data_IF_837053435591
#
_entry.id   IF_837053435591
#
_cell.length_a   1.000
_cell.length_b   1.000
_cell.length_c   1.000
_cell.angle_alpha   90.00
_cell.angle_beta   90.00
_cell.angle_gamma   90.00
#
_symmetry.space_group_name_H-M   'P 1'
#
loop_
_entity.id
_entity.type
_entity.pdbx_description
1 polymer ?
#
# COMPACT_ATOMS: atom_id res chain seq x y z
N UNK A 1 4.33 -7.57 25.39
CA UNK A 1 3.47 -6.97 24.98
C UNK A 1 4.20 -6.34 23.74
N UNK A 2 3.35 -6.70 22.33
CA UNK A 2 4.08 -6.12 21.21
C UNK A 2 4.36 -4.22 21.37
N UNK A 3 5.66 -3.97 21.37
CA UNK A 3 6.10 -2.51 21.24
C UNK A 3 5.25 -1.29 20.73
N UNK A 4 4.73 -0.52 20.87
CA UNK A 4 3.40 0.55 20.52
C UNK A 4 3.96 0.91 19.51
N UNK A 5 5.23 1.02 18.63
CA UNK A 5 5.48 1.71 17.34
C UNK A 5 6.21 0.07 16.84
N UNK A 6 5.58 -0.20 15.67
CA UNK A 6 6.22 -1.49 14.53
C UNK A 6 7.16 -1.00 13.52
N UNK A 7 7.42 -1.21 13.06
CA UNK A 7 8.32 -0.82 11.31
C UNK A 7 7.47 -1.85 10.47
N UNK A 8 7.32 -1.83 9.35
CA UNK A 8 7.10 -2.38 7.89
C UNK A 8 7.41 -2.45 7.37
N UNK A 9 7.48 -3.87 6.52
CA UNK A 9 8.30 -3.91 5.40
C UNK A 9 7.85 -3.83 3.87
N UNK A 10 8.27 -3.19 3.19
CA UNK A 10 7.91 -2.70 1.36
C UNK A 10 8.06 -4.09 1.09
N UNK A 11 6.85 -4.85 0.44
CA UNK A 11 6.89 -5.92 -0.46
C UNK A 11 8.12 -6.79 -0.67
N UNK A 12 9.01 -6.15 -0.52
CA UNK A 12 10.46 -7.28 -1.09
C UNK A 12 11.95 -7.55 0.31
N UNK A 13 11.88 -8.54 0.30
CA UNK A 13 13.25 -8.91 1.20
C UNK A 13 14.51 -9.12 0.59
N UNK A 14 15.32 -8.67 0.37
CA UNK A 14 16.48 -8.74 -0.67
C UNK A 14 17.17 -10.01 -0.07
N UNK A 15 17.51 -10.30 0.67
CA UNK A 15 18.03 -11.42 1.80
C UNK A 15 17.37 -12.49 1.09
N UNK A 16 16.34 -12.47 1.71
CA UNK A 16 15.32 -13.74 1.01
C UNK A 16 15.17 -14.10 -0.66
N UNK A 17 15.24 -12.34 -1.32
CA UNK A 17 15.34 -12.52 -3.20
C UNK A 17 16.60 -13.15 -3.63
N UNK A 18 18.19 -13.08 -2.39
CA UNK A 18 19.32 -13.59 -2.90
C UNK A 18 19.25 -14.96 -2.83
N UNK A 19 18.25 -15.42 -1.88
CA UNK A 19 18.61 -17.08 -2.52
C UNK A 19 18.40 -17.93 -2.96
N UNK A 20 18.62 -19.02 -2.68
CA UNK A 20 18.21 -20.25 -3.67
C UNK A 20 17.42 -21.59 -3.15
N UNK A 21 16.49 -21.58 -3.65
CA UNK A 21 15.31 -21.05 -4.90
C UNK A 21 14.69 -19.63 -3.70
N UNK A 22 15.08 -18.69 -5.00
CA UNK A 22 14.46 -17.50 -4.93
C UNK A 22 13.43 -17.29 -4.09
N UNK A 23 13.10 -16.29 -2.79
CA UNK A 23 11.82 -16.45 -2.52
C UNK A 23 11.17 -14.82 -2.42
N UNK A 24 10.02 -14.37 -3.23
CA UNK A 24 9.23 -12.91 -3.42
C UNK A 24 8.12 -13.08 -3.97
N UNK A 25 7.32 -12.58 -3.82
CA UNK A 25 5.72 -11.88 -3.86
C UNK A 25 5.43 -11.94 -5.01
N UNK A 26 6.19 -11.05 -6.29
CA UNK A 26 5.97 -10.55 -7.34
C UNK A 26 6.30 -11.19 -8.77
N UNK A 27 6.75 -12.29 -8.67
CA UNK A 27 6.82 -13.31 -10.07
C UNK A 27 5.71 -12.58 -11.11
N UNK A 28 6.18 -12.23 -12.60
CA UNK A 28 5.35 -11.20 -13.24
C UNK A 28 5.61 -11.61 -14.74
N UNK A 29 4.97 -11.78 -15.87
CA UNK A 29 5.42 -12.42 -16.73
C UNK A 29 4.84 -10.59 -17.90
N UNK A 30 5.43 -10.73 -19.25
CA UNK A 30 5.12 -10.20 -20.03
C UNK A 30 3.62 -10.15 -21.10
N UNK A 31 3.15 -9.99 -21.18
CA UNK A 31 1.97 -9.83 -22.51
C UNK A 31 1.83 -10.38 -23.39
N UNK A 32 3.15 -10.75 -23.87
CA UNK A 32 2.68 -11.97 -24.83
C UNK A 32 3.00 -13.21 -24.54
N UNK A 33 3.22 -13.63 -23.46
CA UNK A 33 3.15 -14.72 -22.51
C UNK A 33 2.04 -15.39 -22.16
N UNK A 34 1.23 -14.18 -21.63
CA UNK A 34 -0.09 -14.41 -20.89
C UNK A 34 -1.13 -14.70 -22.79
N UNK A 35 -0.83 -13.98 -23.82
CA UNK A 35 -1.64 -14.26 -24.86
C UNK A 35 -0.78 -15.68 -25.49
N UNK A 36 -0.33 -16.47 -24.87
CA UNK A 36 0.03 -17.83 -25.32
C UNK A 36 -0.72 -19.01 -25.04
N UNK A 37 -0.49 -19.85 -25.64
CA UNK A 37 -1.77 -20.85 -25.38
C UNK A 37 -2.22 -21.34 -24.06
N UNK A 38 -1.00 -21.25 -22.90
CA UNK A 38 -0.51 -21.84 -21.83
C UNK A 38 -0.73 -21.25 -20.90
N UNK A 39 -0.62 -19.33 -21.33
CA UNK A 39 -0.55 -18.16 -20.38
C UNK A 39 -0.93 -18.13 -19.39
N UNK A 40 -2.48 -18.63 -19.22
CA UNK A 40 -3.21 -18.04 -18.11
C UNK A 40 -2.83 -19.51 -16.79
N UNK A 41 -2.37 -20.39 -17.86
CA UNK A 41 -1.82 -21.70 -16.61
C UNK A 41 -0.22 -21.41 -16.08
N UNK A 42 0.35 -20.71 -16.77
CA UNK A 42 1.60 -19.82 -16.58
C UNK A 42 1.48 -19.02 -15.80
N UNK A 43 0.52 -18.16 -15.71
CA UNK A 43 0.30 -17.11 -14.32
C UNK A 43 -0.32 -17.57 -13.41
N UNK A 44 -1.08 -18.54 -13.53
CA UNK A 44 -1.46 -19.55 -12.33
C UNK A 44 -0.47 -19.85 -11.25
N UNK A 45 0.48 -20.60 -11.70
CA UNK A 45 1.86 -21.34 -11.45
C UNK A 45 2.74 -19.84 -10.47
N UNK A 46 2.61 -19.05 -11.54
CA UNK A 46 3.31 -17.57 -10.84
C UNK A 46 2.71 -17.62 -9.56
N UNK A 47 1.55 -17.36 -9.71
CA UNK A 47 0.81 -16.47 -8.30
C UNK A 47 0.73 -17.54 -7.37
N UNK A 48 0.35 -18.97 -7.21
CA UNK A 48 0.73 -20.25 -6.12
C UNK A 48 2.26 -19.69 -5.88
N UNK A 49 3.21 -19.64 -6.60
CA UNK A 49 4.16 -19.80 -6.11
C UNK A 49 4.64 -18.17 -5.23
N UNK A 50 3.68 -16.92 -5.65
CA UNK A 50 3.80 -15.97 -5.24
C UNK A 50 3.53 -15.71 -3.94
N UNK A 51 2.02 -16.30 -3.48
CA UNK A 51 1.18 -16.64 -2.33
C UNK A 51 2.19 -17.70 -1.37
N UNK A 52 2.94 -19.01 -1.62
CA UNK A 52 3.68 -19.43 -1.18
C UNK A 52 4.20 -18.97 -0.44
N UNK A 53 5.54 -17.70 -1.49
CA UNK A 53 6.57 -17.06 -0.79
C UNK A 53 6.01 -15.96 0.37
N UNK A 54 4.46 -15.62 0.23
CA UNK A 54 4.28 -14.81 1.18
C UNK A 54 4.32 -15.35 2.66
N UNK A 55 4.32 -16.80 2.31
CA UNK A 55 4.17 -17.26 3.84
C UNK A 55 5.45 -17.31 4.36
N UNK A 56 6.62 -17.85 4.15
CA UNK A 56 7.76 -17.93 3.84
C UNK A 56 8.31 -16.52 4.42
N UNK A 57 8.04 -14.79 3.85
CA UNK A 57 8.15 -13.58 4.46
C UNK A 57 8.03 -13.35 5.34
N UNK A 58 6.15 -13.89 6.07
CA UNK A 58 5.54 -13.44 6.90
C UNK A 58 6.78 -14.44 8.16
N UNK A 59 7.27 -15.38 7.97
CA UNK A 59 7.65 -16.17 8.71
C UNK A 59 9.47 -15.60 9.08
N UNK A 60 9.76 -15.16 8.30
CA UNK A 60 11.37 -14.29 8.34
C UNK A 60 11.05 -13.12 9.13
N UNK A 61 10.07 -12.34 8.69
CA UNK A 61 9.69 -11.05 9.62
C UNK A 61 9.67 -11.20 10.94
N UNK A 62 9.11 -12.27 11.32
CA UNK A 62 8.18 -12.71 12.51
C UNK A 62 9.74 -12.67 13.25
N UNK A 63 10.72 -13.68 13.31
CA UNK A 63 11.77 -13.96 13.30
C UNK A 63 12.75 -12.23 13.43
N UNK A 64 12.31 -11.22 13.03
CA UNK A 64 13.11 -10.43 12.79
C UNK A 64 11.88 -8.86 13.46
N UNK A 65 11.08 -9.32 14.01
CA UNK A 65 10.67 -8.35 14.80
C UNK A 65 9.72 -7.10 14.23
N UNK A 66 9.43 -8.14 12.52
CA UNK A 66 8.70 -6.93 11.85
C UNK A 66 6.98 -7.60 11.49
N UNK A 67 6.21 -7.08 12.16
CA UNK A 67 4.96 -7.65 12.48
C UNK A 67 3.86 -6.71 11.47
N UNK A 68 4.47 -5.46 10.45
CA UNK A 68 3.69 -5.56 9.25
C UNK A 68 4.03 -5.42 8.02
N UNK A 69 3.73 -6.07 6.74
CA UNK A 69 4.25 -5.87 5.80
C UNK A 69 3.26 -5.55 4.77
N UNK A 70 3.90 -4.76 3.23
CA UNK A 70 2.89 -4.63 2.52
C UNK A 70 3.31 -4.99 1.47
N UNK A 71 2.32 -5.73 0.54
CA UNK A 71 2.02 -6.66 -0.65
C UNK A 71 2.30 -6.23 -1.74
N UNK A 72 2.89 -7.16 -2.13
CA UNK A 72 2.70 -6.78 -3.89
C UNK A 72 1.75 -6.35 -4.68
N UNK A 73 1.32 -5.46 -5.54
CA UNK A 73 0.04 -5.87 -6.21
C UNK A 73 0.36 -6.49 -7.65
N UNK A 74 1.40 -6.99 -7.94
CA UNK A 74 1.80 -8.06 -8.68
C UNK A 74 2.08 -9.56 -8.04
N UNK A 75 0.85 -9.57 -7.38
CA UNK A 75 1.06 -11.20 -6.60
C UNK A 75 0.20 -12.01 -7.91
N UNK A 76 -0.68 -11.47 -8.34
CA UNK A 76 -1.70 -11.92 -9.64
C UNK A 76 -0.81 -11.20 -11.16
N UNK A 77 -0.19 -12.14 -12.18
CA UNK A 77 0.16 -11.26 -13.30
C UNK A 77 -1.06 -11.00 -14.20
N UNK A 78 -0.98 -9.67 -14.40
CA UNK A 78 -1.53 -9.29 -15.36
C UNK A 78 -3.46 -9.15 -15.00
N UNK A 79 -3.88 -9.43 -13.44
CA UNK A 79 -5.28 -9.59 -12.94
C UNK A 79 -6.02 -8.24 -13.66
N UNK A 80 -5.97 -7.30 -13.16
CA UNK A 80 -6.37 -6.11 -13.44
C UNK A 80 -5.74 -5.15 -14.71
N UNK A 81 -5.50 -6.14 -15.41
CA UNK A 81 -5.10 -5.52 -17.37
C UNK A 81 -6.28 -5.42 -17.87
N UNK A 82 -6.30 -4.37 -18.13
CA UNK A 82 -7.70 -3.33 -18.46
C UNK A 82 -8.47 -4.05 -20.28
N UNK A 83 -6.76 -4.60 -21.03
CA UNK A 83 -7.10 -4.79 -22.56
C UNK A 83 -7.62 -6.02 -22.58
N UNK A 84 -7.23 -7.31 -21.67
CA UNK A 84 -7.43 -8.69 -21.96
C UNK A 84 -8.66 -8.32 -20.75
N UNK A 85 -9.55 -7.58 -19.67
CA UNK A 85 -10.77 -7.62 -19.52
C UNK A 85 -11.76 -6.89 -20.52
N UNK A 86 -11.05 -6.29 -21.42
CA UNK A 86 -12.52 -5.66 -22.26
C UNK A 86 -12.04 -6.75 -23.82
N UNK A 87 -11.13 -7.87 -23.81
CA UNK A 87 -11.14 -8.62 -25.02
C UNK A 87 -10.54 -8.15 -26.56
N UNK A 88 -9.97 -7.05 -25.68
CA UNK A 88 -8.44 -6.53 -26.78
C UNK A 88 -7.24 -7.16 -26.90
N UNK A 89 -7.10 -8.54 -26.50
CA UNK A 89 -5.62 -9.16 -26.64
C UNK A 89 -6.28 -10.44 -27.17
N UNK A 90 -5.20 -11.32 -27.17
CA UNK A 90 -5.16 -12.40 -28.29
C UNK A 90 -5.76 -13.51 -26.90
N UNK A 91 -5.58 -12.86 -25.49
CA UNK A 91 -6.25 -14.28 -24.59
C UNK A 91 -7.64 -14.52 -24.53
N UNK A 92 -8.14 -15.44 -24.39
CA UNK A 92 -9.69 -15.97 -24.32
C UNK A 92 -10.36 -15.67 -22.90
N UNK A 93 -11.14 -14.68 -23.35
CA UNK A 93 -11.87 -14.13 -22.44
C UNK A 93 -12.55 -14.54 -21.00
N UNK A 94 -12.54 -15.99 -21.48
CA UNK A 94 -13.54 -16.97 -20.75
C UNK A 94 -12.57 -17.18 -19.71
N UNK A 95 -11.49 -17.76 -20.47
CA UNK A 95 -10.25 -18.23 -19.27
C UNK A 95 -9.62 -17.35 -18.23
N UNK A 96 -9.62 -15.78 -19.51
CA UNK A 96 -9.15 -14.60 -18.41
C UNK A 96 -10.07 -13.89 -17.11
N UNK A 97 -10.92 -14.44 -17.54
CA UNK A 97 -12.83 -14.12 -16.30
C UNK A 97 -12.75 -14.90 -15.34
N UNK A 98 -12.22 -15.91 -15.54
CA UNK A 98 -11.76 -17.20 -14.92
C UNK A 98 -10.66 -17.31 -13.78
N UNK A 99 -9.76 -16.77 -14.29
CA UNK A 99 -8.55 -16.13 -13.70
C UNK A 99 -8.51 -14.98 -12.84
N UNK A 100 -9.70 -13.91 -13.35
CA UNK A 100 -10.01 -13.01 -12.60
C UNK A 100 -10.82 -12.89 -11.18
N UNK A 101 -11.87 -14.76 -11.34
CA UNK A 101 -12.65 -14.94 -9.49
C UNK A 101 -11.44 -15.43 -8.57
N UNK A 102 -10.12 -15.36 -9.05
CA UNK A 102 -9.29 -15.82 -7.54
C UNK A 102 -9.72 -17.47 -7.29
N UNK A 103 -11.06 -18.23 -7.56
CA UNK A 103 -11.61 -19.26 -7.22
C UNK A 103 -10.54 -20.39 -6.93
N UNK A 104 -9.67 -20.28 -8.33
CA UNK A 104 -8.75 -21.82 -8.57
C UNK A 104 -7.48 -21.31 -7.26
N UNK A 105 -7.57 -19.93 -7.08
CA UNK A 105 -6.75 -19.92 -5.28
C UNK A 105 -7.08 -19.99 -4.26
N UNK A 106 -8.13 -20.15 -3.86
CA UNK A 106 -9.39 -19.50 -2.98
C UNK A 106 -8.73 -19.99 -1.74
N UNK A 107 -8.09 -21.18 -1.74
CA UNK A 107 -7.80 -22.54 -0.51
C UNK A 107 -6.42 -21.42 -0.32
N UNK A 108 -5.06 -21.21 -0.65
CA UNK A 108 -3.98 -20.78 -0.68
C UNK A 108 -4.30 -19.51 -0.15
N UNK A 109 -5.28 -18.57 -0.33
CA UNK A 109 -5.50 -16.88 0.20
C UNK A 109 -5.95 -17.37 1.82
N UNK A 110 -6.94 -17.79 1.41
CA UNK A 110 -7.56 -17.85 2.92
C UNK A 110 -6.62 -18.80 3.47
N UNK A 111 -6.08 -19.63 3.78
CA UNK A 111 -4.85 -20.65 4.68
C UNK A 111 -3.53 -18.95 4.60
N UNK A 112 -3.35 -18.37 4.34
CA UNK A 112 -2.12 -16.91 3.88
C UNK A 112 -2.96 -16.12 5.02
N UNK A 113 -4.44 -16.35 4.56
CA UNK A 113 -4.79 -14.61 5.67
C UNK A 113 -5.08 -15.29 7.14
N UNK A 114 -5.50 -16.41 7.61
CA UNK A 114 -5.47 -17.02 8.55
C UNK A 114 -4.06 -17.09 8.79
N UNK A 115 -3.19 -17.79 7.85
CA UNK A 115 -1.79 -17.93 9.09
C UNK A 115 -1.77 -16.23 9.43
N UNK A 116 -1.47 -15.47 8.66
CA UNK A 116 -1.20 -13.70 9.25
C UNK A 116 -2.18 -13.36 10.19
N UNK A 117 -3.40 -13.81 10.21
CA UNK A 117 -4.02 -13.20 11.58
C UNK A 117 -3.76 -14.09 12.71
N UNK A 118 -3.32 -15.45 12.93
CA UNK A 118 -2.78 -16.00 13.98
C UNK A 118 -1.63 -15.68 13.90
N UNK A 119 -0.84 -15.17 13.51
CA UNK A 119 0.47 -14.54 14.22
C UNK A 119 0.51 -12.97 14.44
N UNK A 120 -0.78 -12.04 13.65
CA UNK A 120 -0.80 -10.94 14.70
C UNK A 120 -0.24 -10.05 13.45
N UNK A 121 0.56 -10.73 12.02
CA UNK A 121 1.34 -9.70 11.37
C UNK A 121 0.25 -9.30 10.19
N UNK A 122 0.11 -7.70 10.35
CA UNK A 122 -0.54 -7.08 9.68
C UNK A 122 -0.18 -7.08 8.00
N UNK A 123 -0.90 -7.33 6.93
CA UNK A 123 -0.56 -7.38 5.67
C UNK A 123 -1.16 -5.88 4.96
N UNK A 124 -1.02 -5.01 3.95
CA UNK A 124 -1.54 -3.88 3.66
C UNK A 124 -1.37 -4.22 2.55
N UNK A 125 -1.47 -2.96 1.43
CA UNK A 125 -1.85 -2.81 -0.18
C UNK A 125 -1.69 -1.40 -0.42
N UNK A 126 -0.39 -0.79 -1.35
CA UNK A 126 -0.14 0.58 -1.92
C UNK A 126 -0.47 0.49 -3.38
N UNK A 127 -1.54 0.09 -3.75
CA UNK A 127 -1.77 0.23 -5.04
C UNK A 127 -0.94 1.26 -6.04
N UNK A 128 -0.76 1.05 -7.51
CA UNK A 128 0.30 1.56 -8.41
C UNK A 128 -0.22 3.14 -8.71
N UNK A 129 0.77 3.83 -8.71
CA UNK A 129 0.01 5.58 -8.93
C UNK A 129 -0.83 5.89 -10.17
N UNK A 130 -1.24 4.79 -11.01
CA UNK A 130 -2.20 5.12 -11.99
C UNK A 130 -3.51 5.11 -11.40
N UNK A 131 -3.67 4.30 -10.34
CA UNK A 131 -5.42 4.47 -9.64
C UNK A 131 -5.59 6.11 -8.96
N UNK A 132 -6.83 6.34 -10.19
CA UNK A 132 -6.54 7.99 -9.73
C UNK A 132 -8.21 7.72 -9.48
N UNK A 133 -8.95 8.28 -8.18
CA UNK A 133 -10.17 8.56 -7.87
C UNK A 133 -10.72 9.62 -8.57
N UNK A 134 -9.79 11.02 -8.66
CA UNK A 134 -10.44 11.87 -9.19
C UNK A 134 -10.45 12.20 -10.47
N UNK A 135 -10.01 11.25 -11.51
CA UNK A 135 -10.01 11.13 -12.68
C UNK A 135 -11.26 12.15 -13.56
N UNK A 136 -10.54 12.10 -14.50
CA UNK A 136 -11.20 13.58 -15.66
C UNK A 136 -12.22 12.34 -16.51
N UNK A 137 -11.62 11.34 -17.46
CA UNK A 137 -11.57 10.24 -17.94
C UNK A 137 -12.71 9.05 -17.18
N UNK A 138 -13.58 8.98 -17.51
CA UNK A 138 -14.44 7.63 -17.13
C UNK A 138 -13.32 6.61 -17.34
N UNK A 139 -13.07 6.07 -18.45
CA UNK A 139 -12.13 4.89 -18.74
C UNK A 139 -11.06 4.60 -17.22
N UNK A 140 -9.86 5.84 -17.15
CA UNK A 140 -9.44 5.91 -15.99
C UNK A 140 -9.96 5.91 -14.67
N UNK A 141 -11.18 5.91 -14.44
CA UNK A 141 -11.87 5.47 -13.30
C UNK A 141 -12.22 4.51 -13.46
N UNK A 142 -13.00 3.71 -14.19
CA UNK A 142 -13.00 3.05 -14.36
C UNK A 142 -12.24 1.53 -14.48
N UNK A 143 -10.58 1.81 -14.71
CA UNK A 143 -9.47 0.98 -14.92
C UNK A 143 -9.14 1.16 -12.92
N UNK A 144 -9.09 2.38 -12.42
CA UNK A 144 -9.28 2.24 -10.65
C UNK A 144 -10.25 1.54 -9.87
N UNK A 145 -10.92 1.56 -10.24
CA UNK A 145 -12.51 0.73 -10.06
C UNK A 145 -12.15 -0.90 -9.96
N UNK A 146 -11.68 -1.32 -11.31
CA UNK A 146 -11.37 -2.78 -11.57
C UNK A 146 -10.01 -3.15 -10.57
N UNK A 147 -8.57 -2.08 -10.68
CA UNK A 147 -7.68 -2.64 -10.08
C UNK A 147 -7.81 -2.31 -8.86
N UNK A 148 -8.64 -1.37 -7.40
CA UNK A 148 -9.07 -1.66 -6.63
C UNK A 148 -10.37 -2.74 -5.96
N UNK A 149 -10.83 -3.02 -6.91
CA UNK A 149 -11.98 -3.88 -6.56
C UNK A 149 -10.81 -5.07 -6.37
N UNK A 150 -9.71 -5.64 -7.48
CA UNK A 150 -9.28 -6.91 -7.14
C UNK A 150 -8.43 -7.05 -6.11
N UNK A 151 -8.13 -6.11 -5.87
CA UNK A 151 -7.11 -5.68 -4.25
C UNK A 151 -7.96 -6.10 -2.97
N UNK A 152 -8.81 -5.20 -3.06
CA UNK A 152 -9.93 -5.43 -1.74
C UNK A 152 -10.14 -7.15 -2.13
N UNK A 153 -11.10 -7.47 -3.24
CA UNK A 153 -11.11 -8.85 -3.45
C UNK A 153 -10.26 -10.03 -2.80
N UNK A 154 -9.04 -9.69 -2.73
CA UNK A 154 -8.16 -10.73 -2.33
C UNK A 154 -7.91 -10.34 -0.71
N UNK A 155 -7.68 -9.41 -0.20
CA UNK A 155 -8.20 -9.15 1.24
C UNK A 155 -9.59 -10.02 2.05
N UNK A 156 -10.33 -9.89 1.00
CA UNK A 156 -11.99 -10.09 1.27
C UNK A 156 -11.53 -12.31 1.53
N UNK A 157 -11.25 -12.41 0.43
CA UNK A 157 -10.93 -14.04 0.33
C UNK A 157 -9.72 -14.51 1.44
N UNK A 158 -9.17 -13.43 1.77
CA UNK A 158 -7.86 -14.17 3.01
C UNK A 158 -8.41 -14.16 3.90
N UNK A 159 -9.98 -13.28 4.48
CA UNK A 159 -10.43 -12.79 5.30
C UNK A 159 -9.84 -11.99 6.40
N UNK A 160 -8.91 -10.98 5.42
CA UNK A 160 -8.63 -9.80 5.79
C UNK A 160 -9.59 -8.86 6.89
N UNK A 161 -9.65 -8.69 8.26
CA UNK A 161 -10.38 -7.38 8.48
C UNK A 161 -9.48 -5.67 8.31
N UNK A 162 -10.48 -5.16 8.97
CA UNK A 162 -10.44 -3.91 8.87
C UNK A 162 -8.91 -2.94 8.73
N UNK A 163 -7.96 -3.84 9.34
CA UNK A 163 -6.75 -3.22 9.46
C UNK A 163 -5.43 -3.34 8.16
N UNK A 164 -6.10 -4.11 7.19
CA UNK A 164 -5.69 -4.35 6.19
C UNK A 164 -6.16 -3.30 5.23
N UNK A 165 -5.42 -2.50 5.23
CA UNK A 165 -6.03 -1.17 3.76
C UNK A 165 -5.37 -1.42 3.10
N UNK A 166 -5.43 -0.69 1.77
CA UNK A 166 -5.16 -0.13 0.27
C UNK A 166 -4.61 1.64 0.66
N UNK A 167 -3.71 1.98 0.56
CA UNK A 167 -2.86 3.25 0.93
C UNK A 167 -2.94 3.47 -0.82
N UNK A 168 -3.48 4.69 -0.53
CA UNK A 168 -3.44 5.80 -2.13
C UNK A 168 -3.38 6.91 -2.27
N UNK A 169 -2.41 7.85 -3.17
CA UNK A 169 -2.41 8.87 -3.55
C UNK A 169 -3.39 9.55 -4.28
N UNK A 170 -3.40 10.92 -3.90
CA UNK A 170 -5.14 11.99 -4.60
C UNK A 170 -4.64 12.16 -6.50
N UNK A 171 -3.75 11.55 -6.55
CA UNK A 171 -3.15 11.54 -8.24
C UNK A 171 -3.07 13.05 -8.60
N UNK A 172 -3.60 13.71 -9.92
CA UNK A 172 -3.73 14.53 -10.63
C UNK A 172 -4.63 15.74 -9.96
N UNK A 173 -4.15 16.80 -10.35
CA UNK A 173 -5.14 17.97 -10.42
C UNK A 173 -5.95 18.51 -11.46
N UNK A 174 -5.77 18.40 -12.59
CA UNK A 174 -6.34 18.23 -14.23
C UNK A 174 -6.69 20.09 -14.00
N UNK A 175 -5.77 21.32 -13.59
CA UNK A 175 -5.18 22.38 -13.91
C UNK A 175 -6.16 22.70 -12.38
N UNK A 176 -7.11 22.39 -12.31
CA UNK A 176 -8.35 23.18 -10.98
C UNK A 176 -8.26 22.22 -10.35
N UNK A 177 -7.46 22.34 -8.69
CA UNK A 177 -7.80 21.40 -7.63
C UNK A 177 -8.95 21.35 -7.26
N UNK A 178 -9.96 22.23 -6.87
CA UNK A 178 -11.50 22.13 -6.06
C UNK A 178 -11.74 21.21 -7.18
N UNK A 179 -12.32 21.60 -8.30
CA UNK A 179 -12.93 21.01 -9.27
C UNK A 179 -12.49 19.35 -8.96
N UNK A 180 -11.30 19.27 -8.82
CA UNK A 180 -10.86 18.18 -8.69
C UNK A 180 -11.17 16.97 -7.39
N UNK A 181 -10.93 17.37 -6.59
CA UNK A 181 -11.34 17.94 -5.01
C UNK A 181 -12.83 17.67 -5.17
N UNK A 182 -13.38 18.37 -5.74
CA UNK A 182 -15.51 18.10 -5.39
C UNK A 182 -15.38 16.58 -6.64
N UNK A 183 -15.06 16.45 -7.66
CA UNK A 183 -14.81 14.94 -8.39
C UNK A 183 -14.14 13.89 -8.14
N UNK A 184 -13.19 14.20 -7.07
CA UNK A 184 -12.74 12.93 -6.32
C UNK A 184 -13.55 12.34 -5.66
N UNK A 185 -14.63 13.50 -4.36
CA UNK A 185 -15.72 13.28 -3.38
C UNK A 185 -16.52 12.41 -3.77
N UNK A 186 -16.90 12.90 -4.99
CA UNK A 186 -18.06 12.01 -6.13
C UNK A 186 -17.88 10.66 -6.20
N UNK A 187 -16.61 10.40 -7.14
CA UNK A 187 -16.40 9.74 -7.98
C UNK A 187 -15.90 8.70 -6.01
N UNK A 188 -15.45 8.47 -5.29
CA UNK A 188 -15.81 7.83 -3.99
C UNK A 188 -16.56 7.52 -3.95
N UNK A 189 -17.70 8.05 -3.48
CA UNK A 189 -19.10 7.98 -3.24
C UNK A 189 -19.45 6.78 -4.28
N UNK A 190 -19.09 6.50 -5.15
CA UNK A 190 -19.61 6.03 -6.14
C UNK A 190 -19.35 4.34 -6.00
N UNK A 191 -18.16 4.59 -5.52
CA UNK A 191 -17.42 3.30 -5.65
C UNK A 191 -18.18 2.06 -4.61
N UNK A 192 -17.50 0.72 -4.63
CA UNK A 192 -17.91 -0.09 -4.35
C UNK A 192 -17.78 -0.16 -2.14
N UNK A 193 -18.63 -0.51 -1.71
CA UNK A 193 -18.11 -0.11 -0.15
C UNK A 193 -17.20 -0.98 0.29
N UNK A 194 -16.84 -2.22 -0.26
CA UNK A 194 -15.09 -3.29 -0.43
C UNK A 194 -13.96 -2.68 -0.55
N UNK A 195 -14.08 -1.55 -1.49
CA UNK A 195 -13.12 -0.67 -1.69
C UNK A 195 -13.22 0.13 -0.68
N UNK A 196 -13.91 1.54 -0.33
CA UNK A 196 -14.40 2.24 0.08
C UNK A 196 -13.72 2.10 1.80
N UNK A 197 -14.02 0.86 2.36
CA UNK A 197 -13.77 0.45 3.70
C UNK A 197 -12.14 0.19 3.67
N UNK A 198 -11.38 0.19 2.79
CA UNK A 198 -9.67 -0.65 2.54
C UNK A 198 -9.14 1.19 2.72
N UNK A 199 -9.97 1.83 1.60
CA UNK A 199 -8.93 2.91 1.23
C UNK A 199 -8.55 4.13 2.49
N UNK A 200 -7.35 4.48 2.04
CA UNK A 200 -6.32 5.07 3.16
C UNK A 200 -6.05 6.14 2.30
N UNK A 201 -5.44 7.49 2.57
CA UNK A 201 -5.66 8.54 1.61
C UNK A 201 -4.04 9.25 2.29
N UNK A 202 -2.90 9.22 1.47
CA UNK A 202 -2.10 9.44 1.62
C UNK A 202 -1.40 10.96 1.00
N UNK A 203 -0.51 11.79 1.98
CA UNK A 203 -0.37 12.93 1.40
C UNK A 203 0.74 12.80 0.06
N UNK A 204 1.17 13.27 -1.10
CA UNK A 204 2.12 13.10 -2.50
C UNK A 204 3.00 14.41 -2.55
N UNK A 205 3.86 14.06 -3.03
CA UNK A 205 5.60 15.27 -2.98
C UNK A 205 4.96 16.45 -3.98
N UNK A 206 3.89 16.71 -4.30
CA UNK A 206 3.77 17.79 -5.30
C UNK A 206 2.13 18.19 -5.30
N UNK A 207 0.99 17.38 -5.45
CA UNK A 207 -0.17 17.64 -5.69
C UNK A 207 -0.90 17.72 -4.58
N UNK A 208 -1.42 17.17 -3.24
CA UNK A 208 -1.63 17.54 -2.30
C UNK A 208 -1.07 17.14 -0.94
N UNK A 209 -1.08 18.29 -0.01
CA UNK A 209 -0.42 17.98 1.53
C UNK A 209 -1.59 17.30 2.10
N UNK A 210 -1.01 17.46 3.65
CA UNK A 210 -2.07 16.79 4.71
C UNK A 210 -3.49 18.28 4.80
N UNK A 211 -2.96 19.38 4.76
CA UNK A 211 -3.60 20.69 4.91
C UNK A 211 -4.92 20.30 3.41
N UNK A 212 -4.63 19.87 2.58
CA UNK A 212 -5.51 19.64 1.37
C UNK A 212 -6.54 18.25 1.66
N UNK A 213 -6.10 17.24 2.28
CA UNK A 213 -6.59 16.23 2.04
C UNK A 213 -7.27 16.07 3.94
N UNK A 214 -6.93 17.19 4.69
CA UNK A 214 -8.41 16.79 5.93
C UNK A 214 -9.67 17.14 5.75
N UNK A 215 -9.69 17.84 4.75
CA UNK A 215 -11.29 18.18 4.67
C UNK A 215 -11.90 17.13 3.77
N UNK A 216 -11.06 16.74 2.77
CA UNK A 216 -11.69 14.99 2.45
C UNK A 216 -12.04 13.99 2.85
N UNK A 217 -10.94 13.03 3.91
CA UNK A 217 -11.13 12.93 4.88
C UNK A 217 -12.34 12.58 6.24
N UNK A 218 -12.54 14.34 6.33
CA UNK A 218 -13.50 14.78 7.43
C UNK A 218 -14.84 13.77 6.65
N UNK A 219 -14.79 14.54 5.37
CA UNK A 219 -16.22 14.36 4.83
C UNK A 219 -16.44 13.39 4.22
N UNK A 220 -15.95 12.32 3.89
CA UNK A 220 -15.27 10.71 3.46
C UNK A 220 -15.58 9.89 4.83
N UNK A 221 -14.53 10.19 5.58
CA UNK A 221 -14.45 9.20 6.70
C UNK A 221 -13.15 8.32 6.35
N UNK A 222 -12.11 9.22 5.38
CA UNK A 222 -10.54 7.87 5.16
C UNK A 222 -10.17 8.57 6.10
N UNK A 223 -8.95 7.16 6.63
CA UNK A 223 -7.70 7.79 7.19
C UNK A 223 -6.82 8.58 6.61
N UNK A 224 -5.92 8.87 7.08
CA UNK A 224 -4.74 9.85 6.23
C UNK A 224 -3.31 8.77 6.76
N UNK A 225 -2.58 8.44 5.51
CA UNK A 225 -1.11 8.31 6.17
C UNK A 225 -0.48 9.52 5.80
N UNK A 226 0.26 9.75 6.75
CA UNK A 226 1.01 10.88 6.89
C UNK A 226 2.75 10.22 6.29
N UNK A 227 2.50 10.52 4.78
CA UNK A 227 4.30 10.25 4.55
C UNK A 227 5.02 11.30 4.38
N UNK A 228 6.65 10.91 5.41
CA UNK A 228 7.31 12.17 5.94
C UNK A 228 8.48 12.57 5.09
N UNK A 229 8.42 11.90 4.26
CA UNK A 229 9.54 12.53 2.61
C UNK A 229 8.48 13.31 1.89
N UNK A 230 7.61 12.85 1.47
CA UNK A 230 6.04 13.24 0.65
C UNK A 230 6.10 14.83 1.54
N UNK A 231 6.03 14.90 2.61
CA UNK A 231 5.48 16.46 3.01
C UNK A 231 6.92 17.04 3.01
N UNK A 232 8.20 16.70 3.02
CA UNK A 232 9.42 17.42 2.84
C UNK A 232 9.56 18.15 1.38
N UNK A 233 8.88 16.94 0.19
CA UNK A 233 8.85 17.21 -0.97
C UNK A 233 8.07 18.20 -1.39
N UNK A 234 6.75 17.96 -0.69
CA UNK A 234 5.70 18.62 -1.33
C UNK A 234 6.48 20.52 -0.94
N UNK A 235 7.18 20.36 0.33
CA UNK A 235 7.76 22.03 0.40
C UNK A 235 8.64 22.82 -0.63
N UNK A 236 9.55 21.55 -1.10
CA UNK A 236 10.76 22.31 -1.75
C UNK A 236 9.46 22.52 -3.51
N UNK A 237 8.56 21.53 -3.54
CA UNK A 237 8.00 21.77 -4.97
C UNK A 237 6.80 23.07 -4.99
N UNK A 238 6.46 23.22 -3.84
CA UNK A 238 5.21 23.98 -3.86
C UNK A 238 6.06 25.33 -2.50
N UNK A 239 6.85 26.24 -2.79
CA UNK A 239 7.40 27.13 -1.97
C UNK A 239 6.92 28.19 -1.34
N UNK A 240 5.99 28.48 -1.91
CA UNK A 240 5.02 29.43 -1.54
C UNK A 240 3.80 28.98 -0.28
N UNK A 241 3.28 27.67 -0.50
CA UNK A 241 2.24 27.64 0.13
C UNK A 241 2.98 26.93 1.87
N UNK A 242 2.54 27.76 2.56
CA UNK A 242 2.60 27.46 4.11
C UNK A 242 2.13 26.04 4.81
N UNK A 243 2.61 25.53 4.82
CA UNK A 243 2.35 24.26 5.24
C UNK A 243 2.29 24.33 7.02
N UNK A 244 1.49 23.74 7.83
CA UNK A 244 1.92 23.76 9.40
C UNK A 244 2.80 22.49 9.59
N UNK A 245 3.07 22.44 10.52
CA UNK A 245 4.53 22.00 11.55
C UNK A 245 4.08 20.13 11.10
N UNK A 246 4.78 19.19 11.24
CA UNK A 246 4.48 17.94 11.15
C UNK A 246 3.87 17.90 12.93
N UNK A 247 4.55 18.42 13.63
CA UNK A 247 3.95 17.75 14.52
C UNK A 247 2.30 18.42 15.30
N UNK A 248 2.20 20.10 14.58
CA UNK A 248 0.65 20.42 14.45
C UNK A 248 -0.69 19.68 14.16
N UNK A 249 0.20 18.54 12.70
CA UNK A 249 -0.75 17.93 12.22
C UNK A 249 -0.90 16.67 12.60
N UNK A 250 -0.76 16.38 13.65
CA UNK A 250 -0.50 14.57 14.17
C UNK A 250 -1.71 14.29 14.74
N UNK A 251 -2.12 15.15 15.25
CA UNK A 251 -3.81 15.32 16.35
C UNK A 251 -4.79 15.57 14.87
N UNK A 252 -5.27 16.23 14.00
CA UNK A 252 -5.88 15.83 12.59
C UNK A 252 -5.91 14.31 12.05
N UNK A 253 -4.38 14.38 12.09
CA UNK A 253 -4.20 12.96 11.40
C UNK A 253 -4.61 12.02 12.30
N UNK A 254 -4.64 11.58 13.47
CA UNK A 254 -4.49 10.49 14.24
C UNK A 254 -5.98 10.52 14.39
N UNK A 255 -6.71 11.38 14.39
CA UNK A 255 -8.26 11.55 14.38
C UNK A 255 -8.99 11.07 13.38
N UNK A 256 -8.10 11.04 12.09
CA UNK A 256 -9.07 10.40 11.09
C UNK A 256 -8.93 8.81 11.06
N UNK A 257 -7.68 8.25 11.18
CA UNK A 257 -7.79 6.93 11.74
C UNK A 257 -8.56 6.58 12.87
N UNK A 258 -8.41 7.02 14.21
CA UNK A 258 -9.96 7.19 15.08
C UNK A 258 -11.31 6.52 14.83
N UNK A 259 -11.44 7.58 14.26
CA UNK A 259 -13.14 7.83 13.22
C UNK A 259 -13.31 6.28 12.85
N UNK A 260 -12.58 5.27 12.37
CA UNK A 260 -12.29 4.49 11.41
C UNK A 260 -12.11 3.18 12.43
N UNK A 261 -11.63 3.19 13.59
CA UNK A 261 -11.29 2.21 15.03
C UNK A 261 -9.80 1.51 14.50
N UNK A 262 -9.22 1.78 13.76
CA UNK A 262 -7.88 1.55 12.87
C UNK A 262 -6.64 1.85 13.23
N UNK A 263 -5.79 0.55 13.68
CA UNK A 263 -4.36 0.99 13.65
C UNK A 263 -4.00 2.45 12.98
N UNK A 264 -3.45 3.15 13.15
CA UNK A 264 -2.43 4.33 12.37
C UNK A 264 -1.60 4.10 11.71
N UNK A 265 -1.11 4.31 10.32
CA UNK A 265 -0.40 3.94 9.68
C UNK A 265 0.94 5.09 9.07
N UNK A 266 2.40 5.00 8.95
CA UNK A 266 3.06 5.94 8.30
C UNK A 266 3.80 5.89 7.58
N UNK A 267 4.09 6.45 6.99
CA UNK A 267 5.29 6.02 5.84
C UNK A 267 6.81 7.20 6.07
N UNK A 268 7.30 6.11 5.86
CA UNK A 268 9.13 7.20 6.01
C UNK A 268 9.77 7.05 5.26
N UNK A 269 10.75 7.82 4.65
CA UNK A 269 11.79 7.35 3.77
C UNK A 269 12.94 8.77 3.88
N UNK A 270 13.45 8.48 3.27
CA UNK A 270 14.87 9.64 2.88
C UNK A 270 15.13 10.20 1.77
N UNK A 271 15.14 11.51 1.22
CA UNK A 271 15.98 11.70 0.18
C UNK A 271 17.22 10.86 -0.42
N UNK A 272 17.53 10.45 -1.56
CA UNK A 272 18.38 9.69 -1.85
C UNK A 272 19.07 10.44 -2.69
N UNK A 273 20.10 9.82 -3.93
CA UNK A 273 20.86 10.73 -4.47
C UNK A 273 19.77 10.66 -5.96
N UNK A 274 19.84 11.73 -6.58
CA UNK A 274 19.43 12.20 -8.08
C UNK A 274 18.17 13.52 -7.60
N UNK A 275 17.20 13.05 -8.12
CA UNK A 275 16.14 14.28 -8.26
C UNK A 275 15.23 14.43 -6.48
N UNK A 276 14.63 15.26 -6.32
CA UNK A 276 13.58 15.54 -5.23
C UNK A 276 12.74 13.90 -5.30
N UNK A 277 12.48 13.78 -4.27
CA UNK A 277 11.21 12.45 -3.96
C UNK A 277 12.55 11.01 -4.13
N UNK A 278 13.64 11.23 -4.91
CA UNK A 278 14.26 9.56 -5.06
C UNK A 278 14.49 9.44 -3.06
N UNK A 279 13.96 7.84 -3.27
CA UNK A 279 14.35 7.59 -1.66
C UNK A 279 15.53 7.07 -1.36
N UNK A 280 16.57 7.06 -0.58
CA UNK A 280 17.24 6.63 -0.09
C UNK A 280 17.98 5.00 0.20
N UNK A 281 18.84 4.73 0.21
CA UNK A 281 19.29 3.59 0.33
C UNK A 281 18.98 2.68 2.10
N UNK A 282 19.29 3.51 3.09
CA UNK A 282 18.39 3.66 4.69
C UNK A 282 17.60 4.92 5.07
N UNK A 283 16.96 4.42 5.78
CA UNK A 283 16.67 5.73 6.39
C UNK A 283 17.18 5.52 8.06
N UNK A 284 17.96 6.78 8.11
CA UNK A 284 18.62 6.75 9.62
C UNK A 284 18.20 7.53 10.65
N UNK A 285 16.96 7.98 10.46
CA UNK A 285 16.42 8.68 11.62
C UNK A 285 14.68 8.65 11.75
N UNK A 286 14.31 8.07 12.65
CA UNK A 286 12.80 8.57 12.77
C UNK A 286 12.58 9.63 13.26
N UNK A 287 11.64 10.62 12.86
CA UNK A 287 10.74 11.87 13.06
C UNK A 287 10.50 11.46 14.74
N UNK A 288 11.14 12.38 15.76
CA UNK A 288 10.87 12.33 16.99
C UNK A 288 9.12 12.71 17.25
N UNK A 289 8.43 13.38 16.71
CA UNK A 289 6.88 13.78 16.40
C UNK A 289 6.16 12.22 16.28
N UNK A 290 6.65 11.28 15.64
CA UNK A 290 6.31 9.56 15.37
C UNK A 290 6.59 8.95 16.51
N UNK A 291 8.08 9.22 17.31
CA UNK A 291 8.78 8.18 18.20
C UNK A 291 7.50 8.49 19.78
N UNK A 292 7.09 9.87 19.35
CA UNK A 292 6.32 10.45 20.59
C UNK A 292 4.67 10.46 20.75
N UNK A 293 3.84 9.43 19.68
CA UNK A 293 2.70 9.22 19.33
C UNK A 293 2.20 8.16 20.37
N UNK A 294 2.79 7.36 21.31
CA UNK A 294 2.22 6.20 21.72
C UNK A 294 2.26 6.93 23.47
N UNK A 295 3.30 8.06 23.42
CA UNK A 295 3.28 8.64 24.65
C UNK A 295 2.10 9.73 25.14
N UNK A 296 2.21 10.58 23.88
CA UNK A 296 1.51 11.41 23.45
C UNK A 296 -0.21 11.57 23.49
N UNK A 297 -0.29 10.60 22.60
CA UNK A 297 -1.64 10.51 22.14
C UNK A 297 -2.18 9.18 23.02
N UNK A 298 -1.75 8.02 23.37
CA UNK A 298 -1.89 7.05 24.07
C UNK A 298 -2.32 5.76 22.76
N UNK A 299 -1.55 5.83 21.66
CA UNK A 299 -2.10 5.39 20.52
C UNK A 299 -0.66 4.14 19.61
N UNK A 300 -0.66 3.29 19.56
CA UNK A 300 -0.02 2.26 18.75
C UNK A 300 -0.13 2.76 17.44
N UNK A 301 1.15 2.66 16.73
CA UNK A 301 1.58 3.10 15.40
C UNK A 301 2.23 1.70 14.41
N UNK A 302 1.84 1.62 13.51
CA UNK A 302 2.94 0.78 12.40
C UNK A 302 3.65 2.35 11.74
N UNK A 303 4.81 2.17 11.19
CA UNK A 303 5.80 2.59 10.18
C UNK A 303 6.31 2.02 9.10
N UNK A 304 6.10 2.23 8.19
CA UNK A 304 6.26 1.40 6.54
C UNK A 304 7.62 2.63 6.46
N UNK A 305 8.67 1.22 6.31
CA UNK A 305 10.14 1.91 5.56
C UNK A 305 10.37 1.84 4.25
N UNK A 306 10.30 2.87 3.54
CA UNK A 306 9.78 2.64 2.27
C UNK A 306 11.97 3.68 1.72
N UNK A 307 12.65 2.46 2.06
CA UNK A 307 14.20 2.72 1.57
C UNK A 307 14.26 1.66 0.70
N UNK A 308 15.82 1.64 0.11
CA UNK A 308 15.61 0.66 -1.09
C UNK A 308 16.52 -0.73 -0.82
N UNK A 309 17.09 -0.94 0.58
CA UNK A 309 17.70 -1.36 1.02
C UNK A 309 16.39 -2.59 2.31
N UNK A 310 15.58 -1.69 1.73
CA UNK A 310 14.19 -3.01 2.87
C UNK A 310 14.09 -3.15 3.90
N UNK A 311 14.49 -4.64 3.80
CA UNK A 311 14.54 -5.23 5.52
C UNK A 311 16.03 -4.82 6.16
N UNK A 312 16.87 -4.57 5.23
CA UNK A 312 18.24 -4.03 5.74
C UNK A 312 18.07 -2.63 6.42
N UNK A 313 17.24 -1.66 6.21
CA UNK A 313 17.05 -0.72 6.64
C UNK A 313 15.99 -0.73 7.90
N UNK A 314 15.68 -1.70 7.95
CA UNK A 314 14.12 -1.90 9.18
C UNK A 314 15.11 -2.71 9.88
N UNK A 315 16.11 -3.63 9.87
CA UNK A 315 16.90 -4.19 11.20
C UNK A 315 17.98 -2.77 11.41
N UNK A 316 18.70 -2.22 10.70
CA UNK A 316 19.17 -0.65 10.62
C UNK A 316 18.80 -0.12 12.05
N UNK A 317 17.40 0.19 11.83
CA UNK A 317 16.46 1.30 12.58
C UNK A 317 15.89 0.29 14.41
N UNK A 318 16.26 -1.13 13.99
CA UNK A 318 16.25 -2.03 15.38
C UNK A 318 17.27 -1.60 15.96
N UNK A 319 18.67 -1.69 15.07
CA UNK A 319 19.86 -1.57 16.37
C UNK A 319 19.97 -0.35 16.89
N UNK A 320 19.43 0.96 16.61
CA UNK A 320 19.28 2.18 16.55
C UNK A 320 18.49 2.48 17.37
N UNK A 321 16.72 1.77 17.47
CA UNK A 321 16.31 2.23 18.58
C UNK A 321 15.66 0.47 19.18
N UNK A 322 15.88 -0.08 20.33
CA UNK A 322 16.16 -0.88 20.57
C UNK A 322 15.07 -1.37 21.17
N UNK A 323 14.17 -0.23 21.65
CA UNK A 323 13.23 -0.12 22.64
C UNK A 323 11.80 -0.69 21.32
N UNK A 324 12.25 -0.47 19.98
CA UNK A 324 11.28 -1.32 18.88
C UNK A 324 10.68 -2.66 18.66
N UNK A 325 12.02 -3.27 19.30
CA UNK A 325 11.62 -4.72 19.51
C UNK A 325 11.98 -5.41 21.15
N UNK A 326 11.12 -6.56 20.93
CA UNK A 326 10.53 -7.24 21.93
C UNK A 326 11.29 -7.78 22.43
#
# INVERSE_FOLDING_TARGET
>A
MSPPIQLGLCCLNTKLRSQKPTVFMSRSMIQKTMEDIDGIDIAKQRSFQNIKDIKTMIDWNIENDINVMRLSSNIFPHLSNWKMTKCETMVDPILFEEYQTLDWCRTELEDIGKYANDKKHRLTFHPGQYNQVGAQSREVYEKTILDLGLHAKIFDIMGMGPNSIMVIHGGGVYKNKGETIDRWKRQFLEMPEAIRDRLVFENCEKSYCIEDIIPISEYLNIPIVHDTHHYTCFKHYNPTVNQKSADDLMIPVLDTWRRRNIKPKFHISEQGSGRVGHHSDFVEVIPKYLLDIPIKHNRDIDIMIEAKKKEQAILRLHDKYPDLVE
#
